data_IF_067021075099
#
_entry.id   IF_067021075099
#
_cell.length_a   1.000
_cell.length_b   1.000
_cell.length_c   1.000
_cell.angle_alpha   90.00
_cell.angle_beta   90.00
_cell.angle_gamma   90.00
#
_symmetry.space_group_name_H-M   'P 1'
#
loop_
_entity.id
_entity.type
_entity.pdbx_description
1 polymer ?
#
# COMPACT_ATOMS: atom_id res chain seq x y z
N UNK A 1 -15.25 6.95 -2.82
CA UNK A 1 -14.93 6.03 -1.40
C UNK A 1 -13.49 4.94 -2.08
N UNK A 2 -12.17 5.22 -1.51
CA UNK A 2 -11.54 4.41 -1.22
C UNK A 2 -11.37 3.12 -1.89
N UNK A 3 -12.11 2.62 -1.01
CA UNK A 3 -12.45 0.95 -0.71
C UNK A 3 -13.19 0.76 -1.65
N UNK A 4 -14.67 1.67 -2.05
CA UNK A 4 -15.31 1.35 -3.46
C UNK A 4 -14.52 1.28 -4.28
N UNK A 5 -13.20 1.85 -4.89
CA UNK A 5 -12.53 1.95 -5.49
C UNK A 5 -11.81 0.89 -5.99
N UNK A 6 -10.90 0.01 -4.18
CA UNK A 6 -10.89 -0.76 -4.49
C UNK A 6 -10.96 -1.93 -5.07
N UNK A 7 -12.90 -2.22 -4.39
CA UNK A 7 -13.63 -3.08 -4.84
C UNK A 7 -13.62 -3.31 -6.45
N UNK A 8 -13.90 -2.01 -7.38
CA UNK A 8 -13.66 -1.87 -8.80
C UNK A 8 -12.23 -2.75 -9.50
N UNK A 9 -11.14 -2.28 -8.81
CA UNK A 9 -10.06 -2.99 -9.22
C UNK A 9 -9.46 -4.02 -8.64
N UNK A 10 -10.56 -4.60 -8.17
CA UNK A 10 -10.66 -6.09 -7.02
C UNK A 10 -10.11 -7.28 -7.76
N UNK A 11 -10.11 -7.19 -8.77
CA UNK A 11 -9.93 -8.48 -9.82
C UNK A 11 -8.51 -8.23 -10.15
N UNK A 12 -8.35 -7.09 -10.87
CA UNK A 12 -6.40 -6.70 -10.39
C UNK A 12 -5.26 -7.06 -9.63
N UNK A 13 -6.11 -6.70 -8.31
CA UNK A 13 -5.02 -6.37 -7.62
C UNK A 13 -5.36 -8.06 -6.85
N UNK A 14 -6.24 -8.61 -6.96
CA UNK A 14 -6.20 -10.62 -6.65
C UNK A 14 -5.70 -10.99 -7.70
N UNK A 15 -5.30 -10.98 -8.56
CA UNK A 15 -4.97 -11.74 -9.54
C UNK A 15 -3.20 -11.59 -9.00
N UNK A 16 -3.23 -10.23 -9.37
CA UNK A 16 -1.96 -10.03 -8.11
C UNK A 16 -1.24 -10.36 -7.57
N UNK A 17 -1.79 -11.25 -6.10
CA UNK A 17 -2.14 -11.83 -5.44
C UNK A 17 -1.71 -11.49 -4.17
N UNK A 18 -2.83 -11.14 -3.40
CA UNK A 18 -2.17 -11.87 -2.72
C UNK A 18 -1.73 -11.02 -1.59
N UNK A 19 -1.21 -11.38 -0.61
CA UNK A 19 -0.46 -10.75 1.05
C UNK A 19 -0.23 -9.73 0.44
N UNK A 20 0.36 -8.67 -0.61
CA UNK A 20 0.70 -7.44 -1.03
C UNK A 20 -0.65 -6.58 -1.12
N UNK A 21 -1.83 -7.20 -1.28
CA UNK A 21 -3.27 -6.25 -1.39
C UNK A 21 -3.36 -6.35 0.31
N UNK A 22 -3.45 -6.64 0.82
CA UNK A 22 -3.79 -6.67 2.41
C UNK A 22 -2.93 -5.26 2.83
N UNK A 23 -1.38 -5.63 2.84
CA UNK A 23 -0.19 -4.64 3.14
C UNK A 23 -0.63 -2.91 2.22
N UNK A 24 -1.90 -3.21 0.80
CA UNK A 24 -1.79 -1.68 0.04
C UNK A 24 -2.85 -1.52 0.93
N UNK A 25 -3.86 -2.34 1.55
CA UNK A 25 -5.17 -1.61 2.12
C UNK A 25 -4.27 -0.86 3.51
N UNK A 26 -3.83 -1.49 4.71
CA UNK A 26 -2.91 -0.80 5.07
C UNK A 26 -2.45 0.49 5.05
N UNK A 27 -1.47 0.08 3.97
CA UNK A 27 -1.02 1.69 3.48
C UNK A 27 -1.83 2.99 3.27
N UNK A 28 -3.23 2.62 2.44
CA UNK A 28 -3.94 3.96 2.08
C UNK A 28 -4.50 4.46 3.09
N UNK A 29 -5.19 3.34 4.75
CA UNK A 29 -5.57 4.10 5.38
C UNK A 29 -4.20 4.83 6.11
N UNK A 30 -3.08 4.80 5.85
CA UNK A 30 -2.28 5.57 6.61
C UNK A 30 -1.73 6.64 6.05
N UNK A 31 -2.21 6.32 4.83
CA UNK A 31 -1.70 7.88 3.67
C UNK A 31 -2.21 8.89 4.10
N UNK A 32 -1.33 9.94 3.84
CA UNK A 32 -2.44 11.36 3.69
C UNK A 32 -2.93 11.63 2.44
N UNK A 33 -3.97 11.48 2.74
CA UNK A 33 -4.79 11.63 1.42
C UNK A 33 -5.00 12.99 0.53
N UNK A 34 -4.29 13.92 1.45
CA UNK A 34 -4.61 14.74 0.38
C UNK A 34 -2.80 15.41 -0.23
N UNK A 35 -2.02 14.72 0.31
CA UNK A 35 -0.93 14.43 -0.79
C UNK A 35 -0.46 13.41 -1.66
N UNK A 36 -1.29 12.61 -0.94
CA UNK A 36 -1.05 11.18 -1.71
C UNK A 36 0.20 10.25 -1.70
N UNK A 37 0.73 10.71 -0.51
CA UNK A 37 1.91 10.75 0.33
C UNK A 37 1.72 9.22 1.46
N UNK A 38 2.17 8.08 1.16
CA UNK A 38 3.00 7.21 2.42
C UNK A 38 4.25 7.50 3.08
N UNK A 39 4.09 7.18 3.99
CA UNK A 39 5.32 7.56 4.89
C UNK A 39 5.81 6.08 5.60
N UNK A 40 6.37 5.70 5.06
CA UNK A 40 7.16 4.19 5.73
C UNK A 40 7.90 4.57 6.55
N UNK A 41 7.68 5.07 7.71
CA UNK A 41 8.58 4.97 8.35
C UNK A 41 8.38 4.21 9.49
N UNK A 42 9.23 3.51 10.93
CA UNK A 42 8.82 2.25 11.98
C UNK A 42 7.52 2.22 12.46
N UNK A 43 7.46 3.39 12.97
CA UNK A 43 5.75 3.33 13.54
C UNK A 43 4.79 2.51 12.18
N UNK A 44 4.69 3.87 10.76
CA UNK A 44 3.65 3.04 10.17
C UNK A 44 3.38 1.71 10.05
N UNK A 45 4.98 1.25 9.48
CA UNK A 45 5.21 -0.61 9.35
C UNK A 45 5.11 -1.33 10.14
N UNK A 46 5.62 -0.44 11.45
CA UNK A 46 5.05 -1.90 12.58
C UNK A 46 3.66 -1.72 12.92
N UNK A 47 3.15 -0.71 12.78
CA UNK A 47 1.27 -1.36 12.67
C UNK A 47 0.75 -2.29 11.75
N UNK A 48 1.33 -2.01 10.68
CA UNK A 48 1.30 -2.77 9.32
C UNK A 48 1.25 -4.24 10.10
N UNK A 49 3.04 -4.57 10.48
CA UNK A 49 3.33 -5.77 10.48
C UNK A 49 2.41 -6.28 11.46
N UNK A 50 2.08 -5.57 12.84
CA UNK A 50 1.28 -6.40 13.99
C UNK A 50 -0.14 -6.70 13.14
N UNK A 51 -0.94 -5.94 12.21
CA UNK A 51 -2.08 -6.41 12.17
C UNK A 51 -2.44 -7.72 10.38
N UNK A 52 -0.84 -7.48 10.25
CA UNK A 52 -0.92 -8.95 9.30
C UNK A 52 -0.16 -9.73 10.01
N UNK A 53 0.61 -9.61 10.91
CA UNK A 53 1.08 -10.77 11.78
C UNK A 53 2.19 -11.42 10.72
N UNK A 54 2.93 -10.16 10.16
CA UNK A 54 3.96 -10.89 9.02
C UNK A 54 5.50 -10.29 10.22
N UNK A 55 6.38 -10.10 8.88
CA UNK A 55 7.97 -9.88 9.66
C UNK A 55 8.31 -8.68 9.24
N UNK A 56 9.39 -7.90 9.18
CA UNK A 56 9.61 -6.62 8.77
C UNK A 56 9.92 -6.91 7.37
N UNK A 57 10.86 -8.40 7.14
CA UNK A 57 11.52 -8.68 6.09
C UNK A 57 10.18 -9.19 5.02
N UNK A 58 9.15 -9.55 5.74
CA UNK A 58 8.12 -10.01 4.70
C UNK A 58 7.66 -8.61 4.36
N UNK A 59 7.49 -7.08 4.80
CA UNK A 59 6.47 -6.52 4.45
C UNK A 59 7.06 -5.53 3.69
N UNK A 60 8.80 -5.58 3.71
CA UNK A 60 9.47 -4.79 2.87
C UNK A 60 9.36 -5.72 1.51
N UNK A 61 9.19 -6.95 1.63
CA UNK A 61 9.13 -8.07 -0.07
C UNK A 61 7.65 -7.18 -0.57
N UNK A 62 6.55 -6.85 0.52
CA UNK A 62 5.34 -6.40 -0.16
C UNK A 62 5.16 -5.39 -1.00
N UNK A 63 5.85 -4.46 0.20
CA UNK A 63 6.44 -3.01 -0.46
C UNK A 63 7.06 -3.07 -2.07
N UNK A 64 8.01 -3.78 -2.09
CA UNK A 64 8.95 -3.89 -3.27
C UNK A 64 8.00 -4.27 -4.17
N UNK A 65 6.63 -5.62 -4.11
CA UNK A 65 6.03 -6.37 -4.67
C UNK A 65 4.77 -5.33 -5.56
N UNK A 66 4.60 -4.16 -5.12
CA UNK A 66 3.59 -2.84 -4.79
C UNK A 66 4.43 -2.48 -6.18
N UNK A 67 5.29 -1.25 -5.50
CA UNK A 67 6.09 -0.81 -6.29
C UNK A 67 6.34 -1.18 -7.50
N UNK A 68 6.92 -2.83 -8.10
CA UNK A 68 7.24 -3.06 -9.17
C UNK A 68 5.78 -2.94 -10.14
N UNK A 69 4.66 -3.37 -9.43
CA UNK A 69 3.07 -3.50 -10.24
C UNK A 69 2.60 -2.02 -10.48
N UNK A 70 3.03 -1.01 -10.01
CA UNK A 70 3.04 0.52 -9.82
C UNK A 70 2.11 0.64 -9.20
N UNK A 71 1.56 0.46 -8.11
CA UNK A 71 1.01 0.52 -7.06
C UNK A 71 1.70 1.61 -6.03
N UNK A 72 2.70 1.28 -5.65
CA UNK A 72 3.83 2.65 -5.65
C UNK A 72 4.99 3.22 -5.94
N UNK A 73 5.30 4.04 -6.28
CA UNK A 73 5.39 5.00 -6.36
C UNK A 73 6.96 5.67 -5.80
N UNK A 74 8.01 5.26 -5.20
CA UNK A 74 8.57 5.57 -4.58
C UNK A 74 9.58 7.22 -4.86
N UNK A 75 9.31 7.62 -3.96
CA UNK A 75 9.74 9.22 -4.45
C UNK A 75 10.90 10.04 -3.75
N UNK A 76 11.12 8.98 -2.09
CA UNK A 76 12.83 8.89 -1.68
C UNK A 76 12.99 8.31 -1.33
N UNK A 77 13.51 8.01 0.24
CA UNK A 77 13.69 6.64 0.90
C UNK A 77 12.73 6.89 1.96
N UNK A 78 11.85 5.82 2.34
CA UNK A 78 10.87 6.13 3.24
C UNK A 78 9.99 7.41 2.95
N UNK A 79 9.69 7.21 1.54
CA UNK A 79 8.71 8.04 1.21
C UNK A 79 7.96 7.40 -0.23
N UNK A 80 6.41 7.53 -0.45
CA UNK A 80 5.86 6.54 -1.22
C UNK A 80 4.69 7.52 -1.73
N UNK A 81 4.44 7.53 -3.08
CA UNK A 81 3.19 8.12 -3.69
C UNK A 81 2.39 7.14 -3.94
N UNK A 82 1.07 7.63 -4.16
CA UNK A 82 -0.04 6.26 -4.11
C UNK A 82 -0.76 7.00 -5.81
N UNK A 83 -0.51 5.83 -6.19
CA UNK A 83 -1.36 6.37 -7.87
C UNK A 83 -2.37 7.07 -7.72
N UNK A 84 -3.00 7.77 -8.31
CA UNK A 84 -4.00 9.00 -8.86
C UNK A 84 -5.52 7.73 -8.47
N UNK A 85 -5.32 6.89 -9.01
CA UNK A 85 -6.66 6.25 -9.50
C UNK A 85 -6.90 5.38 -7.85
N UNK A 86 -6.28 5.38 -6.70
CA UNK A 86 -6.62 5.03 -5.54
C UNK A 86 -8.19 6.21 -4.80
N UNK A 87 -7.89 7.54 -5.05
CA UNK A 87 -7.87 8.65 -4.38
C UNK A 87 -9.24 9.16 -5.06
N UNK A 88 -9.48 9.05 -6.36
CA UNK A 88 -10.18 9.48 -7.37
C UNK A 88 -11.41 8.46 -7.53
N UNK A 89 -12.19 8.42 -6.38
CA UNK A 89 -13.36 8.02 -6.35
C UNK A 89 -14.56 9.05 -6.27
#
# INVERSE_FOLDING_TARGET
>A
MILVYLDTKDSILLKANDTSFHALYHIIHQADLDANIWYADNFNKNLIIEELNVSLPALEKMIASLKERGLLIKLQRGKYQLPDYFLDC
#
